data_IF_293997735801
#
_entry.id   IF_293997735801
#
_cell.length_a   1.000
_cell.length_b   1.000
_cell.length_c   1.000
_cell.angle_alpha   90.00
_cell.angle_beta   90.00
_cell.angle_gamma   90.00
#
_symmetry.space_group_name_H-M   'P 1'
#
loop_
_entity.id
_entity.type
_entity.pdbx_description
1 polymer ?
#
# COMPACT_ATOMS: atom_id res chain seq x y z
N UNK A 1 8.09 11.55 3.94
CA UNK A 1 6.83 10.20 3.60
C UNK A 1 5.99 10.52 5.08
N UNK A 2 5.00 10.33 4.73
CA UNK A 2 3.88 10.38 6.26
C UNK A 2 3.42 8.87 6.59
N UNK A 3 4.07 8.64 7.26
CA UNK A 3 3.51 7.02 7.85
C UNK A 3 2.54 6.90 8.97
N UNK A 4 1.19 6.63 8.49
CA UNK A 4 -0.10 6.31 9.05
C UNK A 4 0.08 5.06 9.95
N UNK A 5 -0.90 4.93 11.09
CA UNK A 5 -1.00 3.93 12.03
C UNK A 5 -2.37 4.25 12.31
N UNK A 6 -2.74 3.58 13.50
CA UNK A 6 -4.20 3.86 14.08
C UNK A 6 -4.78 2.32 15.03
N UNK A 7 -6.07 2.29 15.29
CA UNK A 7 -6.05 1.39 16.23
C UNK A 7 -6.68 0.15 15.51
N UNK A 8 -6.48 -0.88 16.15
CA UNK A 8 -6.63 -2.36 15.41
C UNK A 8 -8.19 -1.95 14.71
N UNK A 9 -9.18 -1.60 14.51
CA UNK A 9 -10.24 -1.42 14.05
C UNK A 9 -9.88 -0.87 12.93
N UNK A 10 -9.45 0.29 12.84
CA UNK A 10 -8.81 1.52 11.83
C UNK A 10 -8.09 0.74 10.77
N UNK A 11 -7.00 -0.08 11.15
CA UNK A 11 -5.97 -1.34 10.65
C UNK A 11 -6.86 -2.17 9.84
N UNK A 12 -7.80 -2.60 10.17
CA UNK A 12 -9.08 -3.86 9.92
C UNK A 12 -9.25 -2.97 8.78
N UNK A 13 -10.06 -2.35 8.81
CA UNK A 13 -11.32 -1.52 7.75
C UNK A 13 -10.53 -1.33 6.73
N UNK A 14 -8.80 -0.05 6.68
CA UNK A 14 -8.19 -0.08 5.82
C UNK A 14 -7.92 -1.23 4.74
N UNK A 15 -7.36 -2.72 5.48
CA UNK A 15 -7.29 -3.58 5.01
C UNK A 15 -8.41 -4.54 4.76
N UNK A 16 -9.81 -4.35 4.97
CA UNK A 16 -10.37 -4.78 4.12
C UNK A 16 -10.89 -4.17 3.06
N UNK A 17 -10.58 -2.82 2.99
CA UNK A 17 -11.17 -1.51 1.97
C UNK A 17 -10.19 -2.05 1.04
N UNK A 18 -9.12 -2.31 1.40
CA UNK A 18 -8.34 -2.77 0.09
C UNK A 18 -7.74 -3.72 -0.43
N UNK A 19 -8.33 -4.77 0.33
CA UNK A 19 -8.51 -5.80 0.20
C UNK A 19 -6.79 -6.81 -0.13
N UNK A 20 -6.07 -6.14 1.11
CA UNK A 20 -4.71 -6.25 1.18
C UNK A 20 -4.35 -7.90 2.50
N UNK A 21 -3.63 -8.28 2.53
CA UNK A 21 -3.21 -9.47 3.43
C UNK A 21 -2.02 -8.99 4.32
N UNK A 22 -2.27 -9.32 5.75
CA UNK A 22 -1.09 -9.01 6.61
C UNK A 22 -1.43 -10.82 7.54
N UNK A 23 -0.48 -10.81 8.04
CA UNK A 23 -0.61 -12.25 9.12
C UNK A 23 0.79 -11.57 9.94
N UNK A 24 0.16 -12.01 11.39
CA UNK A 24 1.79 -12.17 12.75
C UNK A 24 2.09 -13.62 12.40
N UNK A 25 3.27 -13.25 12.24
CA UNK A 25 3.68 -15.00 13.00
C UNK A 25 4.19 -14.64 14.08
N UNK A 26 3.70 -15.56 14.93
CA UNK A 26 3.71 -16.12 16.17
C UNK A 26 4.95 -16.69 16.53
N UNK A 27 6.14 -15.58 16.75
CA UNK A 27 7.30 -16.57 17.30
C UNK A 27 7.04 -16.79 18.49
N UNK A 28 7.84 -17.55 19.54
CA UNK A 28 8.39 -17.68 20.69
C UNK A 28 9.34 -16.20 21.39
N UNK A 29 9.53 -15.43 20.76
CA UNK A 29 10.51 -14.18 20.77
C UNK A 29 9.41 -13.27 20.36
N UNK A 30 8.76 -12.29 21.43
CA UNK A 30 7.65 -11.27 21.10
C UNK A 30 8.09 -10.33 20.95
N UNK A 31 9.86 -9.67 21.08
CA UNK A 31 10.56 -8.70 20.50
C UNK A 31 10.85 -8.65 19.33
N UNK A 32 10.83 -9.35 19.02
CA UNK A 32 11.35 -9.78 16.99
C UNK A 32 10.57 -10.53 16.47
N UNK A 33 9.43 -10.66 16.22
CA UNK A 33 8.49 -10.86 15.20
C UNK A 33 8.61 -10.19 13.70
N UNK A 34 8.18 -11.40 12.92
CA UNK A 34 7.94 -11.34 11.20
C UNK A 34 6.69 -10.57 11.05
N UNK A 35 5.98 -9.72 10.20
CA UNK A 35 4.75 -9.75 9.75
C UNK A 35 4.50 -10.22 8.23
N UNK A 36 3.85 -11.27 8.14
CA UNK A 36 3.98 -11.33 6.83
C UNK A 36 3.02 -9.95 6.02
N UNK A 37 3.06 -9.20 4.89
CA UNK A 37 2.11 -8.55 4.09
C UNK A 37 2.22 -8.23 2.50
N UNK A 38 1.31 -7.74 2.07
CA UNK A 38 1.23 -7.74 0.71
C UNK A 38 2.29 -6.60 0.53
N UNK A 39 3.19 -6.70 -0.61
CA UNK A 39 3.86 -5.89 -1.52
C UNK A 39 3.45 -5.43 -2.55
N UNK A 40 2.20 -4.22 -2.41
CA UNK A 40 2.33 -3.74 -3.56
C UNK A 40 2.52 -2.13 -3.24
N UNK A 41 1.75 -1.33 -3.90
CA UNK A 41 1.87 -0.12 -4.39
C UNK A 41 0.28 0.93 -5.02
N UNK A 42 -0.27 1.73 -4.45
CA UNK A 42 -1.22 2.10 -5.10
C UNK A 42 -0.98 3.66 -5.37
N UNK A 43 -1.70 3.88 -6.63
CA UNK A 43 -1.75 5.32 -6.93
C UNK A 43 -3.13 5.86 -6.64
N UNK A 44 -3.61 6.76 -5.88
CA UNK A 44 -4.70 7.36 -5.23
C UNK A 44 -4.82 8.95 -5.77
N UNK A 45 -5.45 9.17 -6.96
CA UNK A 45 -5.63 10.58 -7.11
C UNK A 45 -6.27 11.34 -6.23
N UNK A 46 -6.65 12.40 -6.39
CA UNK A 46 -7.23 13.49 -5.50
C UNK A 46 -8.83 13.23 -5.63
N UNK A 47 -9.61 13.06 -5.02
CA UNK A 47 -11.18 12.59 -4.94
C UNK A 47 -11.14 11.36 -4.12
N UNK A 48 -9.78 10.95 -4.04
CA UNK A 48 -10.11 9.15 -3.62
C UNK A 48 -10.22 8.15 -5.03
N UNK A 49 -9.88 8.69 -6.12
CA UNK A 49 -9.47 7.70 -7.01
C UNK A 49 -8.72 6.43 -7.24
N UNK A 50 -8.59 5.71 -6.87
CA UNK A 50 -7.35 4.99 -7.52
C UNK A 50 -7.53 4.34 -8.65
N UNK A 51 -6.41 4.99 -9.30
CA UNK A 51 -5.85 4.72 -10.78
C UNK A 51 -5.31 3.99 -11.58
N UNK A 52 -4.02 3.44 -10.23
CA UNK A 52 -3.01 2.20 -10.96
C UNK A 52 -2.84 1.30 -9.38
N UNK A 53 -2.57 0.40 -9.31
CA UNK A 53 -1.74 -0.68 -8.97
C UNK A 53 -0.71 -1.16 -8.97
N UNK A 54 0.70 -0.87 -8.26
CA UNK A 54 2.19 -1.30 -8.88
C UNK A 54 2.18 -2.68 -7.95
N UNK A 55 2.93 -3.70 -8.31
CA UNK A 55 3.41 -5.03 -7.97
C UNK A 55 4.91 -4.39 -7.48
N UNK A 56 5.33 -5.67 -6.47
CA UNK A 56 6.58 -5.31 -6.03
C UNK A 56 7.65 -5.31 -7.50
N UNK A 57 7.59 -6.05 -8.27
CA UNK A 57 8.50 -5.69 -9.65
C UNK A 57 8.47 -4.74 -10.20
N UNK A 58 6.97 -4.17 -10.81
CA UNK A 58 7.66 -2.84 -10.82
C UNK A 58 8.22 -2.08 -11.20
N UNK A 59 9.33 -1.19 -11.77
CA UNK A 59 10.49 -0.46 -11.77
C UNK A 59 10.23 0.72 -11.29
N UNK A 60 11.01 1.42 -10.89
CA UNK A 60 11.03 3.17 -10.42
C UNK A 60 10.57 3.60 -11.69
N UNK A 61 11.69 3.88 -12.83
CA UNK A 61 11.34 4.74 -14.43
C UNK A 61 9.31 3.73 -14.71
N UNK A 62 9.16 2.58 -14.51
CA UNK A 62 7.78 2.62 -15.19
C UNK A 62 6.91 3.18 -13.97
N UNK A 63 6.88 3.38 -12.52
CA UNK A 63 6.19 3.87 -11.61
C UNK A 63 6.17 5.26 -11.86
N UNK A 64 7.40 6.15 -12.68
CA UNK A 64 7.52 7.45 -12.38
C UNK A 64 6.94 7.47 -13.94
N UNK A 65 6.66 6.96 -15.12
CA UNK A 65 6.53 7.13 -16.59
C UNK A 65 4.73 7.56 -15.76
N UNK A 66 4.33 6.20 -15.56
CA UNK A 66 2.77 6.25 -15.44
C UNK A 66 2.00 6.95 -14.34
N UNK A 67 2.59 7.35 -13.06
CA UNK A 67 2.40 8.70 -12.58
C UNK A 67 2.65 10.04 -13.32
N UNK A 68 3.52 10.31 -13.99
CA UNK A 68 3.13 11.29 -15.10
C UNK A 68 2.24 11.30 -15.98
N UNK A 69 1.86 10.35 -16.71
CA UNK A 69 0.75 10.12 -17.30
C UNK A 69 -0.03 10.65 -17.23
N UNK A 70 -0.70 10.03 -15.63
CA UNK A 70 -2.18 10.16 -14.82
C UNK A 70 -1.95 11.84 -14.09
N UNK A 71 -0.63 12.24 -14.34
CA UNK A 71 -0.69 13.89 -14.04
C UNK A 71 -1.24 15.05 -14.88
N UNK A 72 -0.19 14.70 -16.49
CA UNK A 72 -0.56 15.01 -17.70
C UNK A 72 -1.76 15.27 -18.24
N UNK A 73 -2.55 14.13 -18.21
CA UNK A 73 -4.26 14.01 -18.38
C UNK A 73 -5.08 14.31 -17.02
N UNK A 74 -4.59 14.93 -16.14
CA UNK A 74 -5.56 15.59 -15.39
C UNK A 74 -4.96 17.12 -15.30
N UNK A 75 -4.08 17.91 -16.25
CA UNK A 75 -3.91 18.96 -16.13
C UNK A 75 -4.96 20.24 -16.98
#
# INVERSE_FOLDING_TARGET
>A
MIGLTGSDEEIAAVNKGWRNYFKLNDEEDQEYYLVDHMTNTYLVMPGGKTVEFFSRETTPEQIAETVACYADASA
#
